data_IF_260017720549
#
_entry.id   IF_260017720549
#
_cell.length_a   1.000
_cell.length_b   1.000
_cell.length_c   1.000
_cell.angle_alpha   90.00
_cell.angle_beta   90.00
_cell.angle_gamma   90.00
#
_symmetry.space_group_name_H-M   'P 1'
#
loop_
_entity.id
_entity.type
_entity.pdbx_description
1 polymer ?
#
# COMPACT_ATOMS: atom_id res chain seq x y z
N UNK A 1 17.32 65.03 -23.59
CA UNK A 1 18.15 64.77 -22.28
C UNK A 1 18.56 63.51 -21.56
N UNK A 2 19.81 63.16 -21.52
CA UNK A 2 20.34 62.71 -21.26
C UNK A 2 20.73 62.28 -19.73
N UNK A 3 21.15 61.89 -18.97
CA UNK A 3 22.30 60.33 -18.58
C UNK A 3 22.38 59.55 -17.92
N UNK A 4 22.59 58.16 -18.48
CA UNK A 4 23.44 57.16 -18.07
C UNK A 4 23.85 57.54 -16.24
N UNK A 5 23.97 56.62 -15.28
CA UNK A 5 25.00 56.02 -15.03
C UNK A 5 25.43 54.18 -14.56
N UNK A 6 26.91 53.73 -15.33
CA UNK A 6 26.97 52.89 -14.81
C UNK A 6 28.23 53.16 -13.41
N UNK A 7 28.90 51.93 -12.94
CA UNK A 7 30.08 51.61 -12.11
C UNK A 7 29.84 50.45 -12.16
N UNK A 8 30.91 49.42 -12.74
CA UNK A 8 32.36 49.30 -12.61
C UNK A 8 32.79 48.91 -11.14
N UNK A 9 33.48 47.91 -10.81
CA UNK A 9 34.99 47.12 -11.28
C UNK A 9 35.90 47.45 -10.33
N UNK A 10 36.45 46.33 -9.43
CA UNK A 10 37.98 46.07 -9.40
C UNK A 10 37.74 44.96 -7.93
N UNK A 11 38.00 43.71 -8.72
CA UNK A 11 39.45 43.14 -8.41
C UNK A 11 40.15 42.79 -7.17
N UNK A 12 40.70 42.12 -6.67
CA UNK A 12 41.75 41.75 -6.46
C UNK A 12 42.29 39.96 -6.30
N UNK A 13 43.08 39.45 -7.03
CA UNK A 13 43.99 38.19 -7.24
C UNK A 13 44.55 38.11 -6.47
N UNK A 14 44.82 37.89 -5.25
CA UNK A 14 46.54 37.16 -4.38
C UNK A 14 46.36 35.77 -4.05
N UNK A 15 47.26 35.21 -5.24
CA UNK A 15 48.06 33.78 -5.17
C UNK A 15 48.82 33.90 -3.86
N UNK A 16 48.94 32.65 -2.85
CA UNK A 16 50.24 32.06 -2.61
C UNK A 16 50.23 30.88 -2.25
N UNK A 17 50.94 29.62 -2.42
CA UNK A 17 51.77 29.08 -2.92
C UNK A 17 52.17 28.21 -1.65
N UNK A 18 52.92 26.99 -1.82
CA UNK A 18 54.08 26.41 -1.59
C UNK A 18 53.09 25.53 0.06
N UNK A 19 53.69 24.19 0.44
CA UNK A 19 54.60 23.72 -0.38
C UNK A 19 54.35 21.77 0.07
N UNK A 20 55.06 21.02 -0.91
CA UNK A 20 55.36 19.64 -1.03
C UNK A 20 56.20 19.09 -0.26
N UNK A 21 56.07 17.52 0.78
CA UNK A 21 57.12 17.04 1.22
C UNK A 21 56.74 15.93 1.17
N UNK A 22 56.92 14.21 0.68
CA UNK A 22 57.31 13.13 1.16
C UNK A 22 57.94 12.80 1.68
N UNK A 23 57.60 11.03 1.79
CA UNK A 23 58.30 10.23 2.43
C UNK A 23 58.03 9.80 3.76
N UNK A 24 57.75 8.74 4.27
CA UNK A 24 58.52 7.43 4.65
C UNK A 24 57.49 6.05 4.20
N UNK A 25 58.18 5.22 3.88
CA UNK A 25 58.46 3.82 4.46
C UNK A 25 58.82 2.89 5.76
N UNK A 26 58.31 2.19 6.63
CA UNK A 26 58.83 1.58 7.17
C UNK A 26 57.81 0.37 7.34
N UNK A 27 58.53 -1.09 6.82
CA UNK A 27 58.64 -2.05 6.95
C UNK A 27 58.68 -2.91 8.78
N UNK A 28 57.57 -3.53 9.16
CA UNK A 28 57.93 -4.76 10.07
C UNK A 28 56.95 -6.32 9.78
N UNK A 29 58.04 -6.79 9.53
CA UNK A 29 57.68 -8.23 9.89
C UNK A 29 58.26 -9.13 10.73
N UNK A 30 57.87 -10.76 11.24
CA UNK A 30 58.22 -11.39 11.80
C UNK A 30 58.19 -11.47 13.24
N UNK A 31 57.53 -12.41 14.20
CA UNK A 31 58.22 -13.86 13.69
C UNK A 31 57.00 -15.16 14.75
N UNK A 32 57.03 -16.18 14.04
CA UNK A 32 56.78 -17.16 14.20
C UNK A 32 56.73 -17.83 15.85
N UNK A 33 56.06 -18.36 16.36
CA UNK A 33 56.39 -19.36 17.61
C UNK A 33 55.64 -20.45 17.00
N UNK A 34 56.08 -21.78 17.02
CA UNK A 34 55.48 -22.98 16.97
C UNK A 34 55.28 -23.73 17.97
N UNK A 35 54.29 -24.37 17.99
CA UNK A 35 53.92 -25.60 18.84
C UNK A 35 53.41 -26.71 18.25
N UNK A 36 54.50 -28.04 18.21
CA UNK A 36 53.54 -28.86 17.51
C UNK A 36 52.85 -29.99 18.41
N UNK A 37 51.65 -30.71 18.04
CA UNK A 37 51.12 -32.08 18.19
C UNK A 37 50.42 -32.89 17.72
N UNK A 38 50.41 -33.98 17.15
CA UNK A 38 49.44 -34.99 16.87
C UNK A 38 48.25 -35.12 16.38
N UNK A 39 48.50 -35.74 15.31
CA UNK A 39 47.16 -36.21 14.58
C UNK A 39 46.75 -37.52 15.79
N UNK A 40 45.31 -37.84 16.00
CA UNK A 40 44.58 -38.94 16.12
C UNK A 40 43.21 -38.83 15.51
N UNK A 41 42.96 -40.22 14.27
CA UNK A 41 42.38 -41.29 14.68
C UNK A 41 40.46 -40.36 14.47
N UNK A 42 40.05 -40.91 13.21
CA UNK A 42 38.98 -41.03 12.18
C UNK A 42 37.64 -42.06 13.38
N UNK A 43 36.90 -40.85 14.27
CA UNK A 43 35.49 -41.58 14.65
C UNK A 43 34.05 -40.36 14.43
N UNK A 44 34.33 -39.73 14.00
CA UNK A 44 33.29 -38.19 13.89
C UNK A 44 32.60 -38.23 12.62
N UNK A 45 32.73 -39.39 11.65
CA UNK A 45 31.48 -39.26 10.51
C UNK A 45 30.20 -40.32 10.20
N UNK A 46 30.51 -40.51 11.27
CA UNK A 46 28.51 -41.65 11.31
C UNK A 46 28.10 -41.34 12.37
N UNK A 47 27.67 -40.29 13.38
CA UNK A 47 27.08 -39.82 13.95
C UNK A 47 26.15 -38.51 13.36
N UNK A 48 26.55 -37.75 12.57
CA UNK A 48 26.28 -36.95 12.01
C UNK A 48 24.92 -37.52 10.74
N UNK A 49 24.63 -38.53 10.20
CA UNK A 49 24.20 -39.54 9.08
C UNK A 49 22.34 -40.08 10.16
N UNK A 50 23.05 -40.40 11.32
CA UNK A 50 21.94 -40.94 12.05
C UNK A 50 20.21 -39.55 12.43
N UNK A 51 21.51 -38.93 12.82
CA UNK A 51 20.28 -37.37 13.25
C UNK A 51 19.93 -36.86 12.23
N UNK A 52 20.45 -36.85 10.57
CA UNK A 52 19.72 -36.62 9.66
C UNK A 52 18.89 -37.37 8.79
N UNK A 53 18.19 -38.68 8.83
CA UNK A 53 17.51 -39.76 8.70
C UNK A 53 16.41 -39.12 9.86
N UNK A 54 16.45 -38.87 11.07
CA UNK A 54 15.59 -38.47 12.59
C UNK A 54 15.03 -37.32 11.62
N UNK A 55 15.31 -36.20 11.52
CA UNK A 55 14.62 -34.92 10.81
C UNK A 55 14.21 -34.97 9.49
N UNK A 56 14.22 -35.96 8.23
CA UNK A 56 13.79 -36.30 7.32
C UNK A 56 12.20 -37.31 7.84
N UNK A 57 12.45 -38.16 8.65
CA UNK A 57 10.89 -38.93 9.12
C UNK A 57 10.24 -37.85 9.65
N UNK A 58 10.75 -36.72 10.73
CA UNK A 58 9.63 -35.76 11.25
C UNK A 58 9.21 -34.66 10.11
N UNK A 59 9.93 -34.53 8.97
CA UNK A 59 9.50 -33.67 7.87
C UNK A 59 8.39 -34.24 7.06
N UNK A 60 8.16 -35.66 6.50
CA UNK A 60 7.57 -36.36 6.23
C UNK A 60 6.13 -36.57 7.21
N UNK A 61 6.19 -36.50 7.80
CA UNK A 61 4.72 -36.80 8.44
C UNK A 61 4.07 -35.59 9.00
N UNK A 62 5.04 -34.34 8.73
CA UNK A 62 4.63 -33.11 9.09
C UNK A 62 3.86 -32.61 7.05
N UNK A 63 4.06 -33.02 6.20
CA UNK A 63 3.84 -32.89 5.31
C UNK A 63 2.21 -33.86 4.63
N UNK A 64 2.48 -35.18 5.52
CA UNK A 64 1.56 -35.49 5.23
C UNK A 64 0.27 -35.25 5.91
N UNK A 65 0.41 -34.22 6.88
CA UNK A 65 -1.07 -34.00 7.76
C UNK A 65 -1.69 -33.07 6.81
N UNK A 66 -0.94 -31.87 5.72
CA UNK A 66 -1.24 -30.76 5.35
C UNK A 66 -2.10 -31.15 4.20
N UNK A 67 -2.11 -32.39 3.29
CA UNK A 67 -2.77 -33.30 2.47
C UNK A 67 -4.40 -33.41 2.65
N UNK A 68 -4.90 -33.16 4.14
CA UNK A 68 -5.93 -33.84 4.51
C UNK A 68 -6.64 -33.09 5.56
N UNK A 69 -6.34 -31.29 5.33
CA UNK A 69 -7.46 -30.80 5.71
C UNK A 69 -8.35 -30.00 4.97
N UNK A 70 -9.30 -31.14 4.39
CA UNK A 70 -10.72 -30.72 3.91
C UNK A 70 -11.53 -30.27 5.19
N UNK A 71 -12.04 -29.04 5.06
CA UNK A 71 -12.99 -28.40 6.13
C UNK A 71 -12.34 -27.42 7.38
N UNK A 72 -12.49 -26.80 7.78
CA UNK A 72 -12.85 -26.00 8.98
C UNK A 72 -12.01 -26.54 10.46
N UNK A 73 -10.72 -26.94 10.31
CA UNK A 73 -9.96 -27.06 11.64
C UNK A 73 -9.59 -25.75 11.83
N UNK A 74 -9.82 -24.93 12.94
CA UNK A 74 -9.88 -23.89 13.51
C UNK A 74 -8.35 -24.13 13.66
N UNK A 75 -7.83 -23.92 13.51
CA UNK A 75 -5.88 -23.85 14.37
C UNK A 75 -5.95 -22.70 14.77
N UNK A 76 -5.97 -22.76 16.20
CA UNK A 76 -5.60 -21.43 16.95
C UNK A 76 -4.30 -20.97 16.70
N UNK A 77 -3.89 -20.09 16.17
CA UNK A 77 -2.80 -19.35 16.81
C UNK A 77 -2.09 -18.31 17.24
N UNK A 78 -1.17 -17.70 17.98
CA UNK A 78 -1.16 -16.64 18.52
C UNK A 78 -1.74 -15.09 18.09
N UNK A 79 -2.22 -15.29 16.92
CA UNK A 79 -2.78 -14.18 15.66
C UNK A 79 -4.10 -14.26 15.65
N UNK A 80 -4.61 -15.57 16.35
CA UNK A 80 -6.52 -15.82 15.79
C UNK A 80 -6.86 -14.67 16.70
N UNK A 81 -7.73 -14.06 16.18
CA UNK A 81 -9.19 -13.38 16.62
C UNK A 81 -10.33 -13.64 16.43
N UNK A 82 -10.78 -14.49 16.92
CA UNK A 82 -12.30 -14.97 17.60
C UNK A 82 -13.31 -14.05 18.22
N UNK A 83 -14.93 -14.82 18.31
CA UNK A 83 -15.69 -14.19 19.53
C UNK A 83 -15.05 -14.15 20.53
N UNK A 84 -14.54 -15.24 21.11
CA UNK A 84 -13.96 -14.47 22.56
C UNK A 84 -13.03 -13.41 22.48
N UNK A 85 -12.62 -13.52 22.11
CA UNK A 85 -11.03 -11.92 21.59
C UNK A 85 -11.89 -10.85 21.57
N UNK A 86 -13.11 -10.52 20.29
CA UNK A 86 -13.54 -9.77 20.28
C UNK A 86 -14.91 -10.35 19.95
N UNK A 87 -16.13 -10.03 20.61
CA UNK A 87 -17.70 -10.49 20.38
C UNK A 87 -18.25 -9.62 19.05
N UNK A 88 -18.71 -10.21 17.98
CA UNK A 88 -19.66 -9.43 16.82
C UNK A 88 -19.86 -8.37 17.30
N UNK A 89 -19.85 -7.25 16.63
CA UNK A 89 -20.41 -6.19 16.58
C UNK A 89 -22.25 -6.63 16.31
N UNK A 90 -23.36 -6.17 17.07
CA UNK A 90 -24.71 -5.96 16.60
C UNK A 90 -25.12 -5.66 15.53
N UNK A 91 -25.44 -5.88 14.44
CA UNK A 91 -25.86 -5.76 13.37
C UNK A 91 -26.65 -4.18 13.02
N UNK A 92 -27.78 -4.04 13.92
CA UNK A 92 -28.36 -3.08 13.99
C UNK A 92 -27.64 -1.60 14.40
N UNK A 93 -27.15 -1.94 15.56
CA UNK A 93 -25.85 -0.77 15.44
C UNK A 93 -25.05 -0.33 14.76
N UNK A 94 -23.75 -1.65 14.18
CA UNK A 94 -22.89 -1.17 13.37
C UNK A 94 -24.24 -0.79 11.89
N UNK A 95 -25.60 -1.20 11.29
CA UNK A 95 -26.06 -0.56 10.45
C UNK A 95 -26.47 1.25 10.88
N UNK A 96 -26.47 1.58 12.32
CA UNK A 96 -27.11 2.53 12.55
C UNK A 96 -25.24 3.87 13.01
N UNK A 97 -24.28 3.34 12.81
CA UNK A 97 -23.14 3.93 12.96
C UNK A 97 -23.20 4.20 11.96
N UNK A 98 -22.96 3.17 10.27
CA UNK A 98 -22.43 3.23 9.05
C UNK A 98 -23.95 4.76 8.61
N UNK A 99 -25.29 4.58 8.70
CA UNK A 99 -25.54 5.46 8.64
C UNK A 99 -25.44 6.96 8.76
N UNK A 100 -24.92 7.07 10.07
CA UNK A 100 -24.95 8.57 10.99
C UNK A 100 -23.31 8.77 10.26
N UNK A 101 -22.50 7.97 10.05
CA UNK A 101 -21.11 8.12 9.31
C UNK A 101 -21.39 9.12 7.96
N UNK A 102 -22.40 8.22 7.15
CA UNK A 102 -22.84 9.07 5.73
C UNK A 102 -23.56 10.52 5.73
N UNK A 103 -24.40 10.21 6.78
CA UNK A 103 -25.34 11.94 7.09
C UNK A 103 -24.10 12.81 6.98
N UNK A 104 -22.99 12.66 8.30
CA UNK A 104 -22.34 13.40 8.89
C UNK A 104 -20.79 13.88 8.02
N UNK A 105 -20.83 12.62 7.51
CA UNK A 105 -19.34 12.95 6.54
C UNK A 105 -19.16 14.99 6.11
N UNK A 106 -20.15 15.94 5.42
CA UNK A 106 -19.34 16.83 5.31
C UNK A 106 -19.16 17.66 6.52
N UNK A 107 -19.88 17.52 7.74
CA UNK A 107 -19.46 17.83 8.86
C UNK A 107 -17.81 17.82 9.52
N UNK A 108 -17.76 15.99 9.52
CA UNK A 108 -16.50 15.82 9.65
C UNK A 108 -15.56 16.19 8.84
N UNK A 109 -15.66 16.05 7.43
CA UNK A 109 -14.11 16.78 6.86
C UNK A 109 -14.39 18.48 6.98
N UNK A 110 -15.12 19.14 7.07
CA UNK A 110 -14.99 20.19 7.60
C UNK A 110 -14.20 20.62 8.75
N UNK A 111 -14.27 19.59 9.81
CA UNK A 111 -13.76 19.75 11.28
C UNK A 111 -12.26 19.25 11.33
N UNK A 112 -11.94 18.36 10.20
CA UNK A 112 -10.54 17.92 9.84
C UNK A 112 -9.65 18.74 8.52
N UNK A 113 -9.12 19.76 9.01
CA UNK A 113 -8.13 20.32 7.98
C UNK A 113 -7.00 19.39 7.75
N UNK A 114 -6.50 19.61 6.45
CA UNK A 114 -5.70 18.84 5.79
C UNK A 114 -4.47 19.34 5.85
N UNK A 115 -3.50 18.32 6.67
CA UNK A 115 -2.09 18.81 6.96
C UNK A 115 -1.18 19.35 5.36
N UNK A 116 -0.33 20.24 5.60
CA UNK A 116 0.40 21.01 4.95
C UNK A 116 1.48 19.81 3.86
N UNK A 117 2.10 18.83 4.70
CA UNK A 117 2.94 17.92 4.39
C UNK A 117 1.72 16.74 3.57
N UNK A 118 0.91 16.73 3.86
CA UNK A 118 -0.15 15.64 3.51
C UNK A 118 -0.49 16.09 2.23
N UNK A 119 -0.86 17.61 2.24
CA UNK A 119 -1.18 18.22 0.72
C UNK A 119 0.20 18.03 0.20
N UNK A 120 1.21 18.71 0.09
CA UNK A 120 2.44 18.30 -0.76
C UNK A 120 2.71 16.48 -1.09
N UNK A 121 2.64 15.89 -0.12
CA UNK A 121 2.68 14.48 -0.19
C UNK A 121 1.67 13.69 -1.67
N UNK A 122 0.37 14.39 -1.62
CA UNK A 122 -0.30 14.52 -2.25
C UNK A 122 -0.43 15.12 -4.01
N UNK A 123 0.73 16.30 -3.64
CA UNK A 123 0.80 16.55 -4.75
C UNK A 123 1.59 16.14 -5.86
N UNK A 124 2.39 15.28 -5.10
CA UNK A 124 3.94 13.95 -5.22
C UNK A 124 2.77 13.41 -6.05
N UNK A 125 1.89 12.91 -5.72
CA UNK A 125 1.20 11.29 -6.18
C UNK A 125 0.12 12.26 -7.58
N UNK A 126 0.00 13.59 -7.60
CA UNK A 126 -0.34 13.52 -8.72
C UNK A 126 0.33 13.60 -9.92
N UNK A 127 1.91 14.39 -9.57
CA UNK A 127 2.93 14.98 -10.52
C UNK A 127 3.39 12.97 -11.07
N UNK A 128 3.51 12.13 -10.22
CA UNK A 128 4.19 10.85 -10.63
C UNK A 128 3.31 10.19 -11.44
N UNK A 129 1.60 10.34 -11.34
CA UNK A 129 0.44 10.27 -12.22
C UNK A 129 0.86 10.98 -13.63
N UNK A 130 0.84 11.62 -13.78
CA UNK A 130 1.44 12.83 -14.80
C UNK A 130 2.65 12.11 -15.65
N UNK A 131 3.99 12.04 -14.92
CA UNK A 131 5.04 11.83 -15.63
C UNK A 131 4.74 10.29 -15.83
N UNK A 132 3.84 9.05 -15.54
CA UNK A 132 3.59 7.63 -15.99
C UNK A 132 2.92 8.14 -16.94
N UNK A 133 1.64 8.67 -17.24
CA UNK A 133 1.19 9.06 -18.35
C UNK A 133 1.88 9.39 -19.78
N UNK A 134 2.81 10.69 -19.12
CA UNK A 134 3.44 10.62 -20.17
C UNK A 134 4.04 9.80 -20.93
N UNK A 135 5.17 8.49 -19.68
CA UNK A 135 5.96 7.85 -20.10
C UNK A 135 5.02 6.59 -21.11
N UNK A 136 3.89 6.59 -20.96
CA UNK A 136 2.96 5.15 -22.06
C UNK A 136 2.71 6.09 -23.19
N UNK A 137 2.53 7.29 -23.36
CA UNK A 137 2.12 7.90 -24.57
C UNK A 137 3.40 7.79 -25.11
N UNK A 138 4.86 8.18 -24.68
CA UNK A 138 5.64 7.68 -25.41
C UNK A 138 6.29 6.89 -25.94
N UNK A 139 5.61 5.74 -24.98
CA UNK A 139 5.76 3.84 -25.76
C UNK A 139 4.93 3.53 -26.51
N UNK A 140 4.02 3.97 -26.44
CA UNK A 140 2.77 3.67 -27.52
C UNK A 140 3.38 4.29 -29.17
N UNK A 141 3.95 5.46 -29.02
CA UNK A 141 4.49 6.19 -29.88
C UNK A 141 5.36 5.41 -30.90
N UNK A 142 6.14 5.22 -29.86
CA UNK A 142 7.31 4.08 -30.65
C UNK A 142 7.18 3.00 -31.10
N UNK A 143 6.10 2.24 -30.80
CA UNK A 143 5.80 1.02 -30.80
C UNK A 143 4.86 1.24 -32.22
N UNK A 144 4.62 2.36 -33.19
CA UNK A 144 4.23 2.48 -34.64
C UNK A 144 2.57 2.24 -34.27
N UNK A 145 2.31 2.22 -33.13
CA UNK A 145 0.24 1.98 -33.10
C UNK A 145 0.13 3.46 -33.72
N UNK A 146 0.34 4.01 -34.88
CA UNK A 146 -0.91 5.10 -34.98
C UNK A 146 -2.40 5.35 -34.85
N UNK A 147 -2.99 5.37 -33.73
CA UNK A 147 -4.43 5.81 -34.34
C UNK A 147 -4.30 6.88 -34.09
N UNK A 148 -4.63 7.41 -35.02
CA UNK A 148 -5.25 9.09 -35.22
C UNK A 148 -6.09 9.67 -34.44
N UNK A 149 -6.84 8.87 -33.37
CA UNK A 149 -7.96 9.33 -32.61
C UNK A 149 -7.14 10.47 -30.95
N UNK A 150 -7.38 11.80 -31.77
CA UNK A 150 -7.33 12.87 -30.89
C UNK A 150 -7.94 12.78 -29.40
N UNK A 151 -8.57 11.75 -29.02
CA UNK A 151 -9.53 11.03 -28.19
C UNK A 151 -9.00 11.02 -26.56
N UNK A 152 -7.68 10.76 -26.55
CA UNK A 152 -6.51 10.11 -25.56
C UNK A 152 -6.43 11.06 -24.82
N UNK A 153 -6.31 12.46 -24.74
CA UNK A 153 -6.16 13.81 -24.30
C UNK A 153 -6.93 13.46 -23.45
N UNK A 154 -7.95 13.13 -22.92
CA UNK A 154 -8.58 13.22 -21.95
C UNK A 154 -9.12 12.23 -20.76
N UNK A 155 -8.19 11.01 -21.79
CA UNK A 155 -7.94 9.77 -20.96
C UNK A 155 -7.31 9.71 -19.43
N UNK A 156 -8.56 9.34 -18.30
CA UNK A 156 -7.62 9.23 -17.22
C UNK A 156 -6.64 8.01 -17.14
N UNK A 157 -6.00 8.35 -15.89
CA UNK A 157 -4.92 6.92 -15.80
C UNK A 157 -5.21 6.12 -14.69
N UNK A 158 -5.55 4.89 -14.92
CA UNK A 158 -5.55 3.77 -14.39
C UNK A 158 -4.72 3.76 -13.00
N UNK A 159 -5.26 3.78 -11.77
CA UNK A 159 -4.32 4.08 -10.46
C UNK A 159 -4.98 3.10 -9.73
N UNK A 160 -3.75 1.99 -9.29
CA UNK A 160 -4.17 1.40 -7.81
C UNK A 160 -3.78 1.71 -7.16
N UNK A 161 -4.33 2.16 -5.38
CA UNK A 161 -3.99 2.67 -4.21
C UNK A 161 -3.81 1.42 -3.20
N UNK A 162 -2.83 1.30 -2.88
CA UNK A 162 -2.37 0.16 -1.63
C UNK A 162 -2.17 0.94 -0.18
N UNK A 163 -3.37 1.40 0.47
CA UNK A 163 -3.79 1.83 1.24
C UNK A 163 -3.38 1.04 2.89
N UNK A 164 -2.27 1.84 3.67
CA UNK A 164 -1.82 1.33 4.76
C UNK A 164 -0.29 0.02 3.98
N UNK A 165 0.19 0.39 3.31
CA UNK A 165 1.34 -0.23 2.25
C UNK A 165 2.46 -0.82 3.40
N UNK A 166 2.67 -0.05 4.40
CA UNK A 166 3.57 -0.47 5.61
C UNK A 166 4.93 -0.26 5.05
N UNK A 167 5.65 -1.46 4.66
CA UNK A 167 7.20 -1.39 4.24
C UNK A 167 7.24 -1.04 2.70
N UNK A 168 6.15 -1.29 1.94
CA UNK A 168 5.84 -1.35 0.68
C UNK A 168 5.98 -2.88 -0.28
N UNK A 169 5.90 -3.84 0.21
CA UNK A 169 6.10 -5.05 -0.58
C UNK A 169 4.74 -5.97 -1.46
N UNK A 170 3.67 -4.98 -0.85
CA UNK A 170 2.62 -5.23 -1.56
C UNK A 170 2.39 -4.44 -3.00
N UNK A 171 2.65 -3.16 -2.56
CA UNK A 171 3.02 -1.90 -3.30
C UNK A 171 3.64 -2.33 -4.93
N UNK A 172 4.50 -2.90 -4.65
CA UNK A 172 5.38 -3.09 -5.44
C UNK A 172 5.40 -4.63 -6.12
N UNK A 173 4.88 -5.51 -5.33
CA UNK A 173 3.99 -6.95 -6.06
C UNK A 173 2.92 -6.32 -6.92
N UNK A 174 1.92 -5.25 -6.61
CA UNK A 174 0.89 -4.82 -7.09
C UNK A 174 1.43 -4.16 -8.74
N UNK A 175 2.19 -3.35 -8.64
CA UNK A 175 3.17 -2.94 -9.55
C UNK A 175 3.56 -4.31 -10.46
N UNK A 176 3.93 -5.04 -10.48
CA UNK A 176 4.04 -5.80 -11.55
C UNK A 176 3.37 -6.91 -11.80
N UNK A 177 1.68 -6.69 -11.06
CA UNK A 177 0.67 -7.59 -11.26
C UNK A 177 -0.27 -6.34 -12.08
N UNK A 178 0.23 -5.39 -12.27
CA UNK A 178 -0.54 -4.42 -12.57
C UNK A 178 0.56 -3.13 -13.62
N UNK A 179 1.16 -3.79 -14.73
CA UNK A 179 1.84 -3.03 -15.40
C UNK A 179 1.76 -1.91 -16.17
N UNK A 180 0.40 -1.89 -16.03
CA UNK A 180 0.03 -0.62 -17.04
C UNK A 180 -0.97 0.24 -16.20
N UNK A 181 -0.79 0.15 -15.00
CA UNK A 181 -1.65 1.25 -13.93
C UNK A 181 -0.33 1.80 -13.15
N UNK A 182 -0.69 2.61 -13.03
CA UNK A 182 0.12 3.00 -11.75
C UNK A 182 -0.39 2.62 -10.36
N UNK A 183 0.69 2.69 -9.31
CA UNK A 183 0.65 2.44 -8.14
C UNK A 183 1.06 3.17 -7.05
N UNK A 184 -0.11 3.51 -6.16
CA UNK A 184 0.53 4.15 -5.02
C UNK A 184 0.06 3.83 -3.63
N UNK A 185 1.56 3.69 -2.85
CA UNK A 185 1.52 3.02 -1.70
C UNK A 185 1.67 3.99 -0.73
N UNK A 186 0.19 4.19 0.32
CA UNK A 186 0.23 5.27 1.19
C UNK A 186 0.50 4.81 2.64
N UNK A 187 1.86 5.22 3.57
CA UNK A 187 1.45 4.80 4.68
C UNK A 187 1.89 5.30 5.66
N UNK A 188 1.45 6.28 6.79
CA UNK A 188 2.28 7.57 7.63
C UNK A 188 3.28 6.91 8.73
N UNK A 189 3.38 5.31 8.55
CA UNK A 189 4.84 5.52 9.67
C UNK A 189 6.27 5.27 8.21
N UNK A 190 7.42 6.87 8.71
CA UNK A 190 7.77 6.39 7.91
C UNK A 190 9.11 5.72 8.91
N UNK A 191 9.02 5.00 9.63
CA UNK A 191 9.76 3.71 10.58
C UNK A 191 9.95 2.73 9.43
N UNK A 192 7.99 2.35 8.64
CA UNK A 192 8.41 1.46 8.21
C UNK A 192 8.71 1.37 6.27
N UNK A 193 8.14 2.74 5.97
CA UNK A 193 8.92 2.93 4.76
C UNK A 193 10.08 2.88 4.53
N UNK A 194 11.04 3.64 5.87
CA UNK A 194 12.62 3.37 5.65
C UNK A 194 13.14 2.10 5.34
N UNK A 195 12.46 0.76 6.28
CA UNK A 195 12.79 -0.09 5.63
C UNK A 195 12.97 -0.69 3.81
N UNK A 196 12.22 0.23 3.13
CA UNK A 196 12.23 -0.05 1.89
C UNK A 196 13.32 0.80 1.66
N UNK A 197 14.46 -0.05 0.91
CA UNK A 197 15.78 0.57 0.30
C UNK A 197 15.73 1.93 -0.33
N UNK A 198 14.33 1.73 -1.31
CA UNK A 198 14.08 2.30 -2.48
C UNK A 198 13.53 4.21 -2.01
N UNK A 199 12.40 3.61 -0.86
CA UNK A 199 12.16 5.16 -0.33
C UNK A 199 12.74 5.87 -0.05
N UNK A 200 13.66 4.90 1.10
CA UNK A 200 14.71 5.66 1.75
C UNK A 200 15.95 6.54 1.48
N UNK A 201 16.17 6.24 -0.16
CA UNK A 201 17.44 6.49 -1.41
C UNK A 201 16.63 7.62 -2.34
N UNK A 202 15.62 8.08 -2.27
CA UNK A 202 15.13 9.02 -2.62
C UNK A 202 15.02 9.91 -1.92
N UNK A 203 14.91 10.13 -0.69
CA UNK A 203 14.88 10.94 0.76
C UNK A 203 15.56 10.72 1.70
N UNK A 204 17.12 10.52 1.54
CA UNK A 204 17.84 10.59 2.46
C UNK A 204 19.09 11.39 1.58
N UNK A 205 18.34 12.66 0.79
CA UNK A 205 19.76 13.48 -0.03
C UNK A 205 19.62 15.32 0.48
N UNK A 206 19.53 15.36 1.98
CA UNK A 206 19.56 15.89 3.03
C UNK A 206 19.92 15.41 4.15
N UNK A 207 21.44 15.52 4.42
CA UNK A 207 22.21 15.35 5.52
C UNK A 207 21.47 14.48 6.50
N UNK A 208 22.77 13.86 7.42
CA UNK A 208 22.67 13.34 8.60
C UNK A 208 22.62 11.47 9.06
N UNK A 209 22.72 10.26 7.43
CA UNK A 209 22.61 9.16 8.28
C UNK A 209 23.95 8.26 7.33
N UNK A 210 24.59 8.75 7.00
CA UNK A 210 25.48 7.31 6.57
C UNK A 210 26.16 6.70 7.39
N UNK A 211 25.55 6.12 8.52
CA UNK A 211 25.88 5.72 9.28
C UNK A 211 24.64 4.59 9.94
N UNK A 212 23.98 4.35 9.15
CA UNK A 212 23.04 2.86 9.63
C UNK A 212 22.61 2.04 8.38
N UNK A 213 24.22 2.03 7.74
CA UNK A 213 24.62 0.37 7.37
C UNK A 213 24.40 -0.30 8.33
N UNK A 214 23.62 -0.58 9.30
CA UNK A 214 23.96 -1.66 10.53
C UNK A 214 24.46 -2.98 9.66
N UNK A 215 25.51 -3.57 10.06
CA UNK A 215 25.91 -5.06 9.39
C UNK A 215 25.15 -6.39 10.12
N UNK A 216 23.84 -5.54 10.92
CA UNK A 216 22.99 -6.55 11.73
C UNK A 216 21.31 -6.17 11.26
N UNK A 217 21.40 -6.37 9.94
CA UNK A 217 19.91 -7.07 9.53
C UNK A 217 20.39 -8.68 9.64
N UNK A 218 20.38 -8.89 10.38
CA UNK A 218 20.05 -10.29 11.59
C UNK A 218 18.81 -10.69 11.01
N UNK A 219 17.83 -10.34 10.20
CA UNK A 219 16.46 -10.82 10.38
C UNK A 219 16.40 -11.50 9.17
N UNK A 220 16.56 -12.81 8.95
CA UNK A 220 16.89 -13.67 7.62
C UNK A 220 15.28 -13.73 6.86
N UNK A 221 14.39 -13.10 7.88
CA UNK A 221 12.90 -13.28 7.03
C UNK A 221 12.80 -11.46 6.43
N UNK A 222 13.87 -10.65 6.88
CA UNK A 222 13.21 -8.96 6.39
C UNK A 222 14.71 -8.72 5.12
N UNK A 223 15.70 -9.67 5.31
CA UNK A 223 16.82 -9.17 4.42
C UNK A 223 17.20 -9.73 2.93
N UNK A 224 16.04 -10.47 2.48
CA UNK A 224 15.95 -11.20 1.13
C UNK A 224 14.22 -10.84 0.57
N UNK A 225 13.97 -9.86 1.08
CA UNK A 225 12.91 -9.42 0.68
C UNK A 225 12.82 -7.80 0.13
N UNK A 226 13.66 -7.22 0.27
CA UNK A 226 14.17 -5.52 -0.59
C UNK A 226 13.97 -5.95 -2.09
N UNK A 227 13.31 -5.92 -2.35
CA UNK A 227 13.11 -6.06 -3.43
C UNK A 227 12.79 -4.65 -4.51
N UNK A 228 13.96 -3.95 -5.53
CA UNK A 228 13.63 -2.13 -5.89
C UNK A 228 12.51 -2.28 -6.81
N UNK A 229 10.95 -0.76 -6.12
CA UNK A 229 10.20 -0.65 -6.82
C UNK A 229 10.31 -0.51 -8.69
N UNK A 230 9.04 -0.69 -9.38
CA UNK A 230 9.39 -0.95 -10.79
C UNK A 230 8.90 0.68 -11.17
N UNK A 231 9.17 0.69 -12.25
CA UNK A 231 8.95 2.14 -13.16
C UNK A 231 7.53 2.91 -12.18
N UNK A 232 6.51 1.96 -12.26
CA UNK A 232 4.56 2.17 -11.71
C UNK A 232 4.58 2.30 -10.82
N UNK A 233 5.98 2.09 -9.70
CA UNK A 233 5.21 2.61 -8.70
C UNK A 233 5.42 3.96 -7.74
N UNK A 234 4.80 3.50 -6.63
CA UNK A 234 5.25 5.41 -5.84
C UNK A 234 4.62 4.89 -4.38
N UNK A 235 5.57 5.25 -3.35
CA UNK A 235 5.90 4.91 -2.10
C UNK A 235 5.41 6.22 -1.45
N UNK A 236 4.33 6.45 -0.91
CA UNK A 236 4.28 8.02 -0.18
C UNK A 236 3.78 7.81 1.41
N UNK A 237 4.74 9.03 2.59
CA UNK A 237 3.99 8.99 3.95
C UNK A 237 3.20 10.09 3.54
N UNK A 238 1.82 9.78 3.58
CA UNK A 238 0.57 10.95 4.01
C UNK A 238 -0.01 10.03 5.07
N UNK A 239 -0.93 10.41 5.86
CA UNK A 239 -2.63 10.19 6.83
C UNK A 239 -3.60 9.37 5.70
N UNK A 240 -3.71 8.62 5.43
CA UNK A 240 -4.77 7.97 4.58
C UNK A 240 -6.08 8.36 4.02
N UNK A 241 -6.77 9.46 5.38
CA UNK A 241 -7.80 9.94 5.48
C UNK A 241 -8.05 11.68 4.96
N UNK A 242 -6.61 11.85 4.87
CA UNK A 242 -6.40 13.60 4.43
C UNK A 242 -5.71 12.51 2.90
N UNK A 243 -5.45 12.01 2.24
CA UNK A 243 -5.27 11.77 0.99
C UNK A 243 -6.08 10.99 0.64
N UNK A 244 -7.17 10.31 0.93
CA UNK A 244 -8.70 10.18 0.62
C UNK A 244 -9.71 11.68 0.37
N UNK A 245 -9.30 12.04 1.02
CA UNK A 245 -10.27 12.97 0.88
C UNK A 245 -9.95 14.46 -0.01
N UNK A 246 -8.37 14.49 -0.37
CA UNK A 246 -7.70 15.47 -1.49
C UNK A 246 -8.29 14.79 -2.95
N UNK A 247 -8.16 12.59 -2.78
CA UNK A 247 -8.75 12.24 -3.91
C UNK A 247 -10.01 12.80 -4.93
N UNK A 248 -11.15 13.59 -3.83
CA UNK A 248 -12.24 14.00 -4.05
C UNK A 248 -12.12 14.97 -3.80
N UNK A 249 -11.45 16.01 -3.52
CA UNK A 249 -11.63 17.52 -3.68
C UNK A 249 -10.26 18.02 -4.54
N UNK A 250 -9.78 17.46 -5.41
CA UNK A 250 -8.46 18.14 -6.14
C UNK A 250 -9.29 17.61 -7.22
N UNK A 251 -9.19 18.85 -8.29
CA UNK A 251 -9.84 19.15 -9.24
C UNK A 251 -9.10 18.29 -10.31
N UNK A 252 -7.76 18.27 -10.07
CA UNK A 252 -6.20 17.54 -10.64
C UNK A 252 -6.73 16.11 -10.60
N UNK A 253 -6.99 15.65 -9.44
CA UNK A 253 -6.65 14.17 -9.15
C UNK A 253 -8.10 13.65 -9.95
N UNK A 254 -9.31 14.45 -10.42
CA UNK A 254 -10.30 14.13 -10.40
C UNK A 254 -10.24 13.91 -11.60
N UNK A 255 -9.34 14.71 -12.87
CA UNK A 255 -9.35 15.39 -14.28
C UNK A 255 -8.53 13.89 -14.41
N UNK A 256 -7.01 13.42 -13.53
CA UNK A 256 -6.15 12.44 -14.24
C UNK A 256 -6.42 11.24 -13.88
N UNK A 257 -7.07 11.05 -13.07
CA UNK A 257 -7.29 9.85 -11.66
C UNK A 257 -8.45 8.90 -12.52
N UNK A 258 -8.19 8.06 -12.60
CA UNK A 258 -9.35 6.64 -12.53
C UNK A 258 -8.60 5.43 -11.15
N UNK A 259 -9.76 5.25 -10.25
CA UNK A 259 -9.10 4.28 -9.19
C UNK A 259 -9.66 3.12 -9.85
N UNK A 260 -8.94 2.53 -10.18
CA UNK A 260 -8.96 1.34 -11.06
C UNK A 260 -9.32 0.23 -10.04
N UNK A 261 -8.29 -0.29 -8.81
CA UNK A 261 -8.27 -0.52 -7.44
C UNK A 261 -8.06 0.02 -6.31
N UNK A 262 -8.56 -0.18 -5.18
CA UNK A 262 -7.97 -0.17 -3.90
C UNK A 262 -7.76 -1.37 -3.30
N UNK A 263 -6.60 -1.49 -2.51
CA UNK A 263 -6.30 -2.43 -1.75
C UNK A 263 -6.17 -2.03 0.03
N UNK A 264 -6.42 -2.63 0.54
CA UNK A 264 -6.23 -2.19 2.32
C UNK A 264 -6.35 -3.68 2.90
N UNK A 265 -4.81 -3.79 2.83
CA UNK A 265 -4.45 -5.36 3.02
C UNK A 265 -3.56 -5.20 5.18
N UNK A 266 -4.55 -6.14 5.80
CA UNK A 266 -4.43 -6.27 6.92
C UNK A 266 -4.49 -5.12 7.70
N UNK A 267 -5.15 -4.34 7.81
CA UNK A 267 -5.74 -2.76 8.53
C UNK A 267 -5.74 -3.55 10.03
N UNK A 268 -5.28 -2.14 10.85
CA UNK A 268 -5.13 -2.63 12.23
C UNK A 268 -6.58 -3.63 12.69
N UNK A 269 -6.41 -4.63 13.29
CA UNK A 269 -7.94 -4.66 13.80
C UNK A 269 -8.79 -4.11 14.87
N UNK A 270 -8.30 -3.43 15.77
CA UNK A 270 -8.56 -2.99 16.82
C UNK A 270 -9.90 -4.10 18.12
N UNK A 271 -9.38 -5.11 18.40
CA UNK A 271 -10.58 -5.74 18.58
C UNK A 271 -11.04 -5.54 20.37
N UNK A 272 -10.61 -4.67 20.54
CA UNK A 272 -11.22 -4.15 21.96
C UNK A 272 -12.53 -3.29 21.84
N UNK A 273 -13.59 -3.50 21.92
CA UNK A 273 -15.08 -3.20 21.49
C UNK A 273 -15.43 -1.67 21.86
N UNK A 274 -14.26 -1.13 22.52
CA UNK A 274 -14.07 0.57 22.95
C UNK A 274 -13.37 1.24 21.83
N UNK A 275 -13.13 0.24 20.53
CA UNK A 275 -11.88 0.93 19.61
C UNK A 275 -12.73 0.72 18.56
N UNK A 276 -14.39 0.33 18.60
CA UNK A 276 -14.71 0.17 16.95
C UNK A 276 -14.76 1.05 16.17
N UNK A 277 -14.53 2.30 16.51
CA UNK A 277 -14.66 3.17 15.66
C UNK A 277 -13.04 3.84 15.25
N UNK A 278 -12.25 2.92 15.16
CA UNK A 278 -11.04 2.64 14.85
C UNK A 278 -10.86 2.06 13.34
N UNK A 279 -11.64 1.21 13.51
CA UNK A 279 -11.44 -0.07 12.70
C UNK A 279 -12.56 1.41 10.80
N UNK A 280 -12.17 0.78 10.07
CA UNK A 280 -12.39 1.35 8.66
C UNK A 280 -13.67 1.21 8.36
N UNK A 281 -14.44 0.31 8.41
CA UNK A 281 -16.10 -0.24 8.36
C UNK A 281 -16.96 0.75 9.21
N UNK A 282 -16.62 1.22 10.55
CA UNK A 282 -17.01 2.12 11.40
C UNK A 282 -16.46 3.33 12.24
N UNK A 283 -15.36 3.69 11.00
CA UNK A 283 -14.81 4.92 10.95
C UNK A 283 -15.72 6.24 9.92
N UNK A 284 -15.57 7.32 11.00
CA UNK A 284 -16.49 8.80 10.44
C UNK A 284 -15.71 8.66 8.87
N UNK A 285 -14.69 8.07 8.25
CA UNK A 285 -13.75 8.14 6.95
C UNK A 285 -14.47 6.69 5.99
N UNK A 286 -15.38 5.91 6.86
CA UNK A 286 -15.67 5.24 6.06
C UNK A 286 -16.64 5.31 4.23
N UNK A 287 -17.12 6.46 4.51
CA UNK A 287 -17.83 6.64 3.72
C UNK A 287 -17.07 7.41 2.57
N UNK A 288 -15.56 7.86 2.77
CA UNK A 288 -14.99 8.66 2.03
C UNK A 288 -13.71 7.80 1.02
N UNK A 289 -13.98 6.38 1.88
CA UNK A 289 -12.91 5.27 1.20
C UNK A 289 -14.38 4.75 0.36
N UNK A 290 -15.32 4.24 0.68
CA UNK A 290 -16.22 4.18 -0.50
C UNK A 290 -16.45 5.07 -1.10
N UNK A 291 -16.21 6.48 -1.64
CA UNK A 291 -16.25 7.17 -2.52
C UNK A 291 -15.34 7.48 -3.24
N UNK A 292 -13.80 6.90 -2.92
CA UNK A 292 -12.98 6.53 -3.84
C UNK A 292 -12.75 5.76 -4.88
N UNK A 293 -13.80 4.90 -4.45
CA UNK A 293 -13.25 3.85 -5.60
C UNK A 293 -15.26 3.48 -6.45
N UNK A 294 -15.64 4.75 -6.18
CA UNK A 294 -16.98 4.79 -6.73
C UNK A 294 -16.69 5.84 -7.88
N UNK A 295 -15.55 6.74 -8.35
CA UNK A 295 -15.85 8.17 -9.51
C UNK A 295 -15.56 7.24 -10.58
N UNK A 296 -16.59 6.78 -11.49
CA UNK A 296 -16.71 6.01 -12.52
C UNK A 296 -17.20 7.13 -13.33
N UNK A 297 -16.43 8.09 -14.25
CA UNK A 297 -16.88 8.81 -15.04
C UNK A 297 -16.36 8.32 -16.25
N UNK A 298 -17.22 8.14 -17.28
CA UNK A 298 -16.39 7.78 -18.56
C UNK A 298 -15.77 6.46 -18.81
N UNK A 299 -16.58 6.06 -20.58
CA UNK A 299 -15.64 4.68 -21.17
C UNK A 299 -13.93 4.91 -20.99
N UNK A 300 -13.44 4.68 -19.69
CA UNK A 300 -12.06 3.74 -19.59
C UNK A 300 -12.44 2.26 -19.83
N UNK A 301 -12.13 1.88 -21.08
CA UNK A 301 -12.02 0.34 -21.08
C UNK A 301 -10.80 -0.23 -20.58
N UNK A 302 -11.06 -0.59 -19.16
CA UNK A 302 -9.48 -1.60 -18.54
C UNK A 302 -9.95 -2.30 -18.47
N UNK A 303 -8.77 -3.80 -18.95
CA UNK A 303 -9.17 -4.79 -18.43
C UNK A 303 -9.08 -5.31 -17.51
N UNK A 304 -9.05 -4.20 -16.06
CA UNK A 304 -9.51 -4.96 -15.39
C UNK A 304 -10.84 -4.40 -14.11
N UNK A 305 -11.10 -5.23 -13.31
CA UNK A 305 -12.50 -4.88 -12.93
C UNK A 305 -12.41 -3.80 -11.99
N UNK A 306 -13.06 -3.12 -11.53
CA UNK A 306 -13.04 -1.15 -10.57
C UNK A 306 -13.23 -2.29 -9.54
N UNK A 307 -12.32 -2.19 -8.36
CA UNK A 307 -12.81 -2.66 -6.81
C UNK A 307 -12.16 -2.31 -5.37
N UNK A 308 -12.56 -2.48 -4.49
CA UNK A 308 -12.04 -2.52 -3.25
C UNK A 308 -11.62 -4.18 -2.69
N UNK A 309 -10.44 -3.79 -2.62
CA UNK A 309 -9.92 -5.37 -2.42
C UNK A 309 -9.46 -5.59 -0.77
N UNK A 310 -9.97 -6.11 0.38
CA UNK A 310 -9.71 -6.22 1.55
C UNK A 310 -9.41 -7.61 2.13
N UNK A 311 -8.11 -7.59 3.25
CA UNK A 311 -7.82 -8.74 3.23
C UNK A 311 -7.36 -8.75 4.92
N UNK A 312 -7.47 -9.66 5.24
CA UNK A 312 -7.44 -9.88 7.15
C UNK A 312 -7.49 -11.71 7.56
N UNK A 313 -6.63 -11.65 8.67
CA UNK A 313 -6.96 -13.00 8.66
C UNK A 313 -7.91 -13.36 10.02
N UNK A 314 -8.50 -11.97 10.32
CA UNK A 314 -9.66 -11.94 10.96
C UNK A 314 -11.15 -12.14 10.57
N UNK A 315 -12.00 -13.36 10.30
CA UNK A 315 -13.19 -12.90 9.46
C UNK A 315 -13.88 -12.16 10.02
N UNK A 316 -14.35 -12.57 11.27
CA UNK A 316 -15.27 -10.98 11.55
C UNK A 316 -15.06 -9.82 11.66
N UNK A 317 -13.96 -9.46 11.50
CA UNK A 317 -13.66 -7.98 10.40
C UNK A 317 -14.27 -7.84 9.15
N UNK A 318 -13.93 -8.74 8.55
CA UNK A 318 -14.40 -8.63 7.17
C UNK A 318 -16.12 -9.01 6.98
N UNK A 319 -16.86 -10.08 7.72
CA UNK A 319 -18.11 -9.77 7.69
C UNK A 319 -18.56 -8.80 8.03
N UNK A 320 -18.08 -7.97 9.32
CA UNK A 320 -18.70 -6.44 9.68
C UNK A 320 -17.70 -5.42 8.48
N UNK A 321 -17.09 -5.79 8.19
CA UNK A 321 -16.91 -4.59 6.45
C UNK A 321 -18.07 -4.93 5.66
N UNK A 322 -18.34 -6.26 5.04
CA UNK A 322 -19.20 -6.72 4.30
C UNK A 322 -20.64 -6.05 4.20
N UNK A 323 -21.21 -5.99 5.78
CA UNK A 323 -22.30 -5.51 5.87
C UNK A 323 -22.30 -3.91 6.34
N UNK A 324 -20.88 -3.34 6.61
CA UNK A 324 -21.29 -1.92 5.87
C UNK A 324 -21.12 -1.49 4.66
N UNK A 325 -20.46 -2.32 3.77
CA UNK A 325 -20.39 -1.69 2.10
C UNK A 325 -22.44 -2.26 2.36
N UNK A 326 -23.03 -3.20 2.70
CA UNK A 326 -24.51 -2.99 2.00
C UNK A 326 -25.53 -2.55 2.68
N UNK A 327 -24.77 -1.86 4.11
CA UNK A 327 -25.38 -0.39 4.35
C UNK A 327 -25.15 0.72 3.73
N UNK A 328 -24.15 0.87 2.84
CA UNK A 328 -23.79 2.07 2.06
C UNK A 328 -24.63 2.15 1.20
N UNK A 329 -24.90 1.05 0.29
CA UNK A 329 -25.27 0.65 -1.26
C UNK A 329 -26.81 0.43 -0.68
N UNK A 330 -27.40 0.31 0.90
CA UNK A 330 -29.04 0.12 0.71
C UNK A 330 -29.35 1.49 1.13
N UNK A 331 -28.42 2.56 1.79
CA UNK A 331 -28.29 3.83 1.94
C UNK A 331 -28.66 5.06 0.86
N UNK A 332 -28.24 4.04 -0.07
CA UNK A 332 -28.05 4.39 -1.62
C UNK A 332 -28.57 6.12 -1.79
N UNK A 333 -27.51 6.71 -1.92
CA UNK A 333 -27.41 8.26 -1.75
C UNK A 333 -28.29 8.73 -2.19
N UNK A 334 -29.67 8.81 -1.54
CA UNK A 334 -31.08 9.37 -2.07
C UNK A 334 -30.66 10.99 -2.99
N UNK A 335 -31.68 10.95 -3.69
CA UNK A 335 -31.16 12.40 -4.41
C UNK A 335 -31.77 13.31 -3.30
N UNK A 336 -32.56 13.09 -2.41
CA UNK A 336 -32.41 14.49 -0.93
C UNK A 336 -31.73 14.35 -0.32
N UNK A 337 -30.73 13.03 -0.08
CA UNK A 337 -29.53 13.38 0.91
C UNK A 337 -28.43 14.32 -0.08
N UNK A 338 -28.67 13.68 -1.12
CA UNK A 338 -27.26 14.66 -1.97
C UNK A 338 -27.93 16.11 -2.37
N UNK A 339 -28.78 16.46 -2.76
CA UNK A 339 -29.39 17.52 -1.84
C UNK A 339 -29.30 18.39 -0.91
N UNK A 340 -28.99 17.92 0.06
CA UNK A 340 -29.08 18.54 1.56
C UNK A 340 -27.54 18.34 1.34
N UNK A 341 -26.68 17.93 1.11
CA UNK A 341 -25.64 17.80 1.50
C UNK A 341 -24.79 18.38 0.76
N UNK A 342 -24.87 18.99 -0.36
CA UNK A 342 -24.92 20.03 -1.74
C UNK A 342 -24.51 21.41 -0.91
N UNK A 343 -25.74 21.87 -0.11
CA UNK A 343 -25.64 23.08 0.66
C UNK A 343 -24.21 23.21 1.49
N UNK A 344 -24.21 21.92 2.02
CA UNK A 344 -23.28 22.18 2.97
C UNK A 344 -21.71 21.67 2.85
N UNK A 345 -21.50 21.64 1.60
CA UNK A 345 -19.99 21.10 0.93
C UNK A 345 -19.61 22.32 0.21
N UNK A 346 -18.59 22.40 -0.02
CA UNK A 346 -17.69 22.65 -1.00
C UNK A 346 -18.56 22.78 -2.41
N UNK A 347 -18.34 23.43 -3.12
CA UNK A 347 -19.37 23.04 -4.49
C UNK A 347 -18.11 21.94 -5.86
N UNK A 348 -17.36 21.65 -5.46
CA UNK A 348 -16.66 21.00 -5.40
C UNK A 348 -16.97 19.27 -5.09
N UNK A 349 -17.03 18.95 -3.92
CA UNK A 349 -17.78 17.83 -3.13
C UNK A 349 -18.80 17.84 -3.80
N UNK A 350 -19.95 18.53 -3.58
CA UNK A 350 -21.04 18.62 -4.01
C UNK A 350 -21.71 17.76 -5.04
N UNK A 351 -20.54 18.48 -6.14
CA UNK A 351 -20.36 18.28 -7.42
C UNK A 351 -19.93 16.74 -7.73
N UNK A 352 -18.94 16.56 -7.20
CA UNK A 352 -18.41 14.97 -7.40
C UNK A 352 -19.46 14.10 -6.85
N UNK A 353 -20.03 14.55 -5.71
CA UNK A 353 -21.50 13.28 -5.46
C UNK A 353 -22.57 13.45 -6.19
N UNK A 354 -22.88 14.79 -6.53
CA UNK A 354 -24.11 15.25 -7.48
C UNK A 354 -24.17 14.27 -8.79
N UNK A 355 -22.61 14.09 -9.72
CA UNK A 355 -21.63 13.38 -10.72
C UNK A 355 -21.94 11.73 -10.65
N UNK A 356 -21.52 11.16 -9.46
CA UNK A 356 -21.28 9.92 -8.77
C UNK A 356 -22.67 9.56 -8.94
N UNK A 357 -23.35 9.80 -8.70
CA UNK A 357 -24.87 9.46 -7.80
C UNK A 357 -26.11 9.69 -8.58
N UNK A 358 -25.81 10.48 -9.21
CA UNK A 358 -27.26 10.88 -10.16
C UNK A 358 -26.72 9.78 -11.51
N UNK A 359 -28.07 9.01 -11.66
CA UNK A 359 -28.11 7.81 -12.94
C UNK A 359 -27.26 6.89 -12.87
N UNK A 360 -26.33 6.13 -11.52
CA UNK A 360 -25.67 4.89 -11.48
C UNK A 360 -26.81 4.20 -11.92
N UNK A 361 -26.38 3.47 -12.95
CA UNK A 361 -26.48 2.12 -13.13
C UNK A 361 -25.94 0.97 -13.10
N UNK A 362 -25.12 0.93 -12.06
CA UNK A 362 -24.16 0.14 -11.20
C UNK A 362 -24.74 -0.45 -10.15
N UNK A 363 -24.69 -1.66 -9.67
CA UNK A 363 -24.53 -2.69 -8.90
C UNK A 363 -23.48 -3.14 -8.40
N UNK A 364 -22.89 -3.11 -7.11
CA UNK A 364 -22.31 -3.74 -6.47
C UNK A 364 -22.22 -5.21 -6.15
N UNK A 365 -21.23 -5.88 -6.57
CA UNK A 365 -21.23 -7.16 -5.87
C UNK A 365 -20.72 -7.63 -4.73
N UNK A 366 -20.76 -8.16 -3.92
CA UNK A 366 -19.73 -8.68 -2.57
C UNK A 366 -18.93 -9.54 -2.62
N UNK A 367 -17.88 -10.32 -2.35
CA UNK A 367 -17.43 -11.36 -2.89
C UNK A 367 -16.83 -11.85 -1.55
N UNK A 368 -17.13 -12.54 -0.50
CA UNK A 368 -16.35 -13.11 0.46
C UNK A 368 -17.23 -12.84 2.06
N UNK A 369 -16.26 -12.58 2.64
CA UNK A 369 -15.14 -13.22 3.03
C UNK A 369 -14.61 -14.67 2.51
N UNK A 370 -13.67 -14.32 1.69
CA UNK A 370 -13.08 -15.71 1.16
C UNK A 370 -12.07 -16.29 1.79
N UNK A 371 -11.90 -17.74 2.15
CA UNK A 371 -10.37 -18.31 2.84
C UNK A 371 -9.21 -17.90 1.39
N UNK A 372 -8.36 -17.54 1.83
CA UNK A 372 -6.90 -17.42 0.85
C UNK A 372 -5.77 -18.36 1.08
N UNK A 373 -5.12 -19.24 0.76
CA UNK A 373 -3.75 -19.87 1.18
C UNK A 373 -4.13 -21.18 1.58
N UNK A 374 -4.79 -22.03 1.18
CA UNK A 374 -4.13 -23.38 0.91
C UNK A 374 -3.06 -24.40 0.23
N UNK A 375 -2.84 -23.65 -0.97
CA UNK A 375 -2.12 -24.06 -2.17
C UNK A 375 -1.05 -23.24 -2.18
N UNK A 376 0.35 -24.34 -2.54
CA UNK A 376 1.92 -24.40 -2.08
C UNK A 376 2.63 -23.16 -2.64
N UNK A 377 1.93 -22.41 -4.07
CA UNK A 377 2.78 -21.06 -4.66
C UNK A 377 1.63 -19.68 -4.25
N UNK A 378 1.15 -19.54 -3.58
CA UNK A 378 0.65 -17.97 -3.28
C UNK A 378 1.84 -17.07 -2.43
N UNK A 379 2.12 -16.23 -3.45
CA UNK A 379 3.20 -15.01 -2.61
C UNK A 379 2.76 -14.33 -1.77
N UNK A 380 2.95 -14.35 -1.21
CA UNK A 380 2.54 -13.28 0.38
C UNK A 380 2.83 -11.82 0.20
N UNK A 381 1.60 -11.12 -0.14
CA UNK A 381 2.05 -9.80 -0.53
C UNK A 381 2.44 -8.66 0.68
N UNK A 382 1.96 -9.23 1.99
CA UNK A 382 2.88 -8.42 3.31
C UNK A 382 3.73 -9.49 3.87
N UNK A 383 4.40 -9.11 4.78
CA UNK A 383 4.76 -9.69 6.46
C UNK A 383 4.34 -10.17 7.20
N UNK A 384 2.88 -9.55 7.03
CA UNK A 384 1.97 -10.46 7.87
C UNK A 384 1.35 -11.61 7.58
N UNK A 385 1.04 -11.61 5.81
CA UNK A 385 0.13 -12.29 4.97
C UNK A 385 1.62 -13.82 5.17
N UNK A 386 2.44 -13.33 5.45
CA UNK A 386 4.27 -14.52 5.40
C UNK A 386 4.42 -15.07 6.32
N UNK A 387 3.99 -14.30 8.01
CA UNK A 387 4.02 -14.89 8.94
C UNK A 387 2.73 -15.69 9.09
N UNK A 388 1.30 -15.67 8.94
CA UNK A 388 0.11 -15.94 8.94
C UNK A 388 0.25 -17.70 8.43
N UNK A 389 0.65 -17.70 6.77
CA UNK A 389 0.72 -18.43 6.23
C UNK A 389 1.99 -19.70 6.79
N UNK A 390 2.90 -18.83 7.46
CA UNK A 390 4.10 -19.90 8.02
C UNK A 390 3.58 -20.90 9.02
N UNK A 391 2.84 -20.08 9.96
CA UNK A 391 2.17 -20.51 11.43
C UNK A 391 0.70 -21.31 11.05
N UNK A 392 0.03 -21.34 9.97
CA UNK A 392 -1.06 -21.91 9.34
C UNK A 392 -2.31 -20.99 9.53
N UNK A 393 -1.85 -19.95 9.87
CA UNK A 393 -3.25 -18.81 10.41
C UNK A 393 -3.89 -18.95 9.12
N UNK A 394 -5.45 -18.93 9.20
CA UNK A 394 -6.60 -18.67 8.40
C UNK A 394 -6.44 -16.74 7.87
N UNK A 395 -6.32 -17.23 6.64
CA UNK A 395 -6.24 -15.38 5.71
C UNK A 395 -7.56 -15.58 4.72
N UNK A 396 -8.13 -14.31 5.00
CA UNK A 396 -9.03 -14.22 4.27
C UNK A 396 -9.27 -12.79 3.59
N UNK A 397 -9.90 -13.07 2.05
CA UNK A 397 -10.04 -11.80 1.14
C UNK A 397 -11.71 -11.20 0.89
N UNK A 398 -11.91 -10.05 0.88
CA UNK A 398 -13.38 -9.62 0.57
C UNK A 398 -12.96 -8.70 -0.39
N UNK A 399 -13.72 -8.90 -1.78
CA UNK A 399 -13.80 -7.87 -2.91
C UNK A 399 -15.14 -7.53 -2.80
N UNK A 400 -15.23 -5.84 -3.23
CA UNK A 400 -16.34 -5.24 -3.21
C UNK A 400 -16.24 -4.65 -4.58
N UNK A 401 -16.86 -5.17 -5.90
CA UNK A 401 -16.43 -4.96 -7.17
C UNK A 401 -18.15 -4.15 -7.64
N UNK A 402 -17.91 -2.91 -8.80
CA UNK A 402 -18.69 -2.30 -9.21
C UNK A 402 -18.85 -3.06 -10.54
N UNK A 403 -20.33 -3.76 -10.97
CA UNK A 403 -20.69 -3.89 -11.52
C UNK A 403 -21.87 -2.88 -13.10
N UNK A 404 -21.36 -3.04 -14.16
CA UNK A 404 -22.62 -2.34 -15.00
C UNK A 404 -23.75 -3.23 -14.82
N UNK A 405 -25.25 -2.58 -14.75
CA UNK A 405 -26.15 -3.48 -14.98
C UNK A 405 -26.57 -4.26 -16.59
N UNK A 406 -26.28 -5.36 -16.00
CA UNK A 406 -26.76 -6.36 -17.67
C UNK A 406 -25.51 -7.21 -17.80
N UNK A 407 -24.46 -6.75 -17.51
CA UNK A 407 -22.79 -7.91 -17.67
C UNK A 407 -23.14 -8.92 -16.57
N UNK A 408 -23.48 -10.54 -16.93
CA UNK A 408 -23.49 -11.34 -16.58
C UNK A 408 -22.22 -12.14 -16.98
#
# INVERSE_FOLDING_TARGET
>A
MAPMKRMLLHSLLTSHHHGDASRHFLHSAMTFSHTSHRCRSSSHILTAAAATKRRRRGRLRRTARIAAATQDDDTTTQYTINDATCPPTNAADLKRIVHKHIETLPKYLQSKPIAGYNSEAFEQACEFVRLFRFRLKQQQQQQQQLHDDDQDEDRRVNVILDSGCGTGRSTRLLGEMFPDCAVIGIDRSLARLNKNREYRNRHDHDDYNMNLLDEQDKDPHCSNLLVPLTNNTLLLRADLVDFWHQCLTSSTWQSLVHVQKHYILYPNPYPKKARLKSRFYAHPAFPLLMLTVMNRNDNSCSKYCDGLVIRSNWRGYLEEFALAVQVWEEAGLSSQTVQQQQQCLTNDLANVLGKTIGESRWEWTIDGPARIGCETNLVPMTNFEAKYFACGEPVYELQVKQCEVGEE
#
